data_IF_008950400229
#
_entry.id   IF_008950400229
#
_cell.length_a   1.000
_cell.length_b   1.000
_cell.length_c   1.000
_cell.angle_alpha   90.00
_cell.angle_beta   90.00
_cell.angle_gamma   90.00
#
_symmetry.space_group_name_H-M   'P 1'
#
loop_
_entity.id
_entity.type
_entity.pdbx_description
1 polymer ?
#
# COMPACT_ATOMS: atom_id res chain seq x y z
N UNK A 1 2.26 10.06 -4.00
CA UNK A 1 2.79 9.62 -1.96
C UNK A 1 2.47 11.32 -1.49
N UNK A 2 3.02 12.38 -1.98
CA UNK A 2 2.88 13.77 -1.00
C UNK A 2 1.58 13.95 -0.85
N UNK A 3 0.61 14.02 -1.77
CA UNK A 3 -0.82 14.01 -2.37
C UNK A 3 -1.62 13.10 -0.87
N UNK A 4 -0.81 12.25 -0.49
CA UNK A 4 -1.77 10.97 0.72
C UNK A 4 -1.04 11.51 1.69
N UNK A 5 0.23 11.49 2.06
CA UNK A 5 0.92 12.46 3.01
C UNK A 5 -0.10 13.35 3.55
N UNK A 6 -0.42 14.07 2.87
CA UNK A 6 -0.94 15.23 2.80
C UNK A 6 -2.32 15.37 4.45
N UNK A 7 -2.79 14.41 3.70
CA UNK A 7 -4.52 13.33 4.47
C UNK A 7 -3.66 12.33 5.31
N UNK A 8 -2.64 12.02 6.28
CA UNK A 8 -2.54 11.32 7.23
C UNK A 8 -1.33 11.84 8.00
N UNK A 9 -2.03 12.48 9.08
CA UNK A 9 -1.57 13.35 10.32
C UNK A 9 -0.29 12.52 10.71
N UNK A 10 1.10 13.25 10.24
CA UNK A 10 2.42 12.90 11.04
C UNK A 10 3.19 11.78 10.16
N UNK A 11 2.62 11.37 9.17
CA UNK A 11 3.26 10.76 8.17
C UNK A 11 4.15 11.49 6.82
N UNK A 12 5.12 11.10 6.68
CA UNK A 12 5.87 11.49 5.57
C UNK A 12 5.73 11.04 4.41
N UNK A 13 5.65 11.66 3.04
CA UNK A 13 5.30 10.86 2.01
C UNK A 13 6.23 9.46 1.73
N UNK A 14 7.34 9.61 2.18
CA UNK A 14 8.18 8.79 2.25
C UNK A 14 7.75 7.01 3.19
N UNK A 15 7.03 7.62 3.87
CA UNK A 15 6.37 6.44 5.20
C UNK A 15 5.20 5.81 4.45
N UNK A 16 4.29 6.83 3.77
CA UNK A 16 3.39 6.05 2.79
C UNK A 16 4.15 5.11 1.56
N UNK A 17 4.36 5.68 0.86
CA UNK A 17 5.34 4.81 -0.13
C UNK A 17 5.85 3.58 0.44
N UNK A 18 6.60 3.67 1.33
CA UNK A 18 7.25 2.43 2.12
C UNK A 18 5.99 1.17 2.81
N UNK A 19 5.00 2.01 3.41
CA UNK A 19 4.01 0.96 3.30
C UNK A 19 3.27 0.41 2.57
N UNK A 20 2.91 0.80 1.36
CA UNK A 20 2.31 0.77 -0.07
C UNK A 20 3.32 -0.77 0.12
N UNK A 21 4.73 -0.68 -0.66
CA UNK A 21 5.97 -1.54 -0.83
C UNK A 21 5.36 -2.80 0.17
N UNK A 22 5.78 -2.67 1.37
CA UNK A 22 6.07 -3.54 2.43
C UNK A 22 4.34 -4.09 2.46
N UNK A 23 3.54 -3.81 2.56
CA UNK A 23 1.98 -3.86 3.49
C UNK A 23 1.41 -4.48 2.03
N UNK A 24 1.04 -3.44 1.39
CA UNK A 24 -0.54 -3.04 0.72
C UNK A 24 -0.14 -4.13 -1.11
N UNK A 25 1.49 -4.07 -1.24
CA UNK A 25 1.82 -4.72 -2.88
C UNK A 25 1.62 -6.04 -2.54
N UNK A 26 1.76 -6.75 -1.50
CA UNK A 26 1.73 -8.04 -1.24
C UNK A 26 0.58 -8.31 -0.99
N UNK A 27 -0.70 -7.60 -0.45
CA UNK A 27 -1.57 -8.47 -0.10
C UNK A 27 -2.69 -8.35 -0.97
N UNK A 28 -2.51 -7.01 -2.07
CA UNK A 28 -3.47 -7.07 -3.63
C UNK A 28 -2.72 -8.35 -4.51
N UNK A 29 -1.23 -8.26 -4.40
CA UNK A 29 -0.66 -9.44 -5.21
C UNK A 29 -1.57 -10.70 -4.70
N UNK A 30 -1.23 -11.16 -3.50
CA UNK A 30 -1.43 -12.13 -2.96
C UNK A 30 -3.59 -12.45 -2.92
N UNK A 31 -3.84 -11.09 -3.07
CA UNK A 31 -5.47 -11.50 -3.16
C UNK A 31 -6.38 -11.90 -4.65
N UNK A 32 -5.54 -11.09 -5.51
CA UNK A 32 -6.19 -11.30 -7.24
C UNK A 32 -5.21 -12.51 -6.97
N UNK A 33 -3.93 -13.18 -7.07
CA UNK A 33 -3.87 -14.49 -7.16
C UNK A 33 -4.53 -15.54 -6.83
N UNK A 34 -5.37 -15.18 -5.56
CA UNK A 34 -6.29 -16.41 -4.74
C UNK A 34 -7.40 -16.45 -5.07
N UNK A 35 -8.13 -15.15 -5.96
CA UNK A 35 -9.32 -15.47 -6.56
C UNK A 35 -9.34 -15.77 -7.50
N UNK A 36 -8.30 -15.97 -8.59
CA UNK A 36 -8.21 -17.01 -9.53
C UNK A 36 -7.65 -18.82 -10.00
N UNK A 37 -7.94 -18.92 -8.84
CA UNK A 37 -7.35 -20.40 -8.58
C UNK A 37 -9.47 -20.67 -8.40
N UNK A 38 -10.16 -21.24 -9.29
CA UNK A 38 -11.10 -21.80 -9.06
C UNK A 38 -11.27 -22.22 -10.41
#
# INVERSE_FOLDING_TARGET
WSLIAKRVPGRTDNQVKNYWNTHLSKKLVGDYSSAVKT
#
